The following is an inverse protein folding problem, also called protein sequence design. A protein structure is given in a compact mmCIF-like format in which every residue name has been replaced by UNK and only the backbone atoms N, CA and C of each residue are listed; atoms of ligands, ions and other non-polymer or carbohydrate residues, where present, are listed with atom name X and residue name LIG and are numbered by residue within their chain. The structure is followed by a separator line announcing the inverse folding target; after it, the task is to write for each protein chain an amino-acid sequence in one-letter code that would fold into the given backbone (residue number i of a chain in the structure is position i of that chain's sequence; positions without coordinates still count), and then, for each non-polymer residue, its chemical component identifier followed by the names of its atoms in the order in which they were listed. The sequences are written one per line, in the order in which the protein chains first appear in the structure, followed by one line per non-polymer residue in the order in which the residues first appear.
data_IF_013479026119
#
_entry.id   IF_013479026119
#
_cell.length_a   1.000
_cell.length_b   1.000
_cell.length_c   1.000
_cell.angle_alpha   90.00
_cell.angle_beta   90.00
_cell.angle_gamma   90.00
#
_symmetry.space_group_name_H-M   'P 1'
#
loop_
_entity.id
_entity.type
_entity.pdbx_description
1 polymer ?
#
# COMPACT_ATOMS: atom_id res chain seq x y z
N UNK A 1 12.93 7.01 23.51
CA UNK A 1 13.11 8.84 22.70
C UNK A 1 13.29 8.32 21.13
N UNK A 2 12.34 8.86 20.62
CA UNK A 2 12.17 8.35 19.13
C UNK A 2 13.47 9.65 18.27
N UNK A 3 14.09 8.76 17.90
CA UNK A 3 14.74 9.86 16.62
C UNK A 3 14.79 10.79 15.80
N UNK A 4 13.65 11.56 16.42
CA UNK A 4 12.99 12.44 15.60
C UNK A 4 12.15 12.11 14.65
N UNK A 5 11.88 10.84 13.61
CA UNK A 5 11.63 10.50 12.99
C UNK A 5 9.52 10.57 13.20
N UNK A 6 9.30 12.19 12.38
CA UNK A 6 7.63 12.14 12.43
C UNK A 6 7.15 11.19 11.95
N UNK A 7 5.66 10.95 11.99
CA UNK A 7 4.88 10.53 11.47
C UNK A 7 4.71 11.22 10.17
N UNK A 8 4.89 11.05 9.03
CA UNK A 8 4.51 12.31 7.64
C UNK A 8 3.22 12.51 7.60
N UNK A 9 2.84 14.09 8.02
CA UNK A 9 1.92 14.47 7.37
C UNK A 9 1.68 13.98 5.91
N UNK A 10 0.31 14.11 5.36
CA UNK A 10 -0.36 14.09 4.13
C UNK A 10 0.30 15.24 3.07
N UNK A 11 0.65 14.95 1.67
CA UNK A 11 0.61 15.55 0.87
C UNK A 11 0.41 15.24 -0.39
N UNK A 12 0.43 16.05 -1.17
CA UNK A 12 -0.35 16.68 -2.72
C UNK A 12 -0.30 15.75 -3.78
N UNK A 13 -0.03 14.17 -3.47
CA UNK A 13 -1.35 13.20 -3.91
C UNK A 13 -2.12 12.40 -3.07
N UNK A 14 -3.27 12.13 -3.63
CA UNK A 14 -4.59 12.11 -3.23
C UNK A 14 -3.99 10.42 -3.35
N UNK A 15 -3.69 9.24 -4.13
CA UNK A 15 -3.74 7.92 -4.13
C UNK A 15 -2.35 7.49 -3.30
N UNK A 16 -1.46 8.24 -3.45
CA UNK A 16 0.04 7.35 -2.75
C UNK A 16 -0.26 8.24 -0.81
N UNK A 17 -1.02 8.97 -0.74
CA UNK A 17 -1.10 9.41 0.52
C UNK A 17 -1.39 8.57 1.41
N UNK A 18 -2.71 7.41 1.70
CA UNK A 18 -2.97 6.62 1.85
C UNK A 18 -1.95 5.60 1.99
N UNK A 19 -1.17 5.11 1.04
CA UNK A 19 0.06 4.27 1.36
C UNK A 19 1.05 4.50 1.70
N UNK A 20 1.69 5.83 1.84
CA UNK A 20 2.62 6.82 3.03
C UNK A 20 2.65 6.75 4.22
N UNK A 21 1.55 7.12 4.91
CA UNK A 21 0.60 6.93 5.88
C UNK A 21 0.81 6.06 6.47
N UNK A 22 0.48 4.75 5.82
CA UNK A 22 0.24 3.33 5.79
C UNK A 22 1.54 2.37 6.06
N UNK A 23 2.67 3.07 5.19
CA UNK A 23 3.97 2.61 5.27
C UNK A 23 4.60 3.06 6.68
N UNK A 24 4.13 4.72 6.66
CA UNK A 24 4.79 5.12 8.40
C UNK A 24 4.58 4.38 9.37
N UNK A 25 3.14 4.16 9.29
CA UNK A 25 2.61 3.56 10.61
C UNK A 25 3.64 1.59 10.52
N UNK A 26 3.79 1.13 9.27
CA UNK A 26 3.98 -0.20 9.66
C UNK A 26 5.82 0.17 10.54
N UNK A 27 6.32 1.56 9.99
CA UNK A 27 7.85 1.73 10.20
C UNK A 27 7.95 2.04 11.79
N UNK A 28 6.93 2.80 12.19
CA UNK A 28 6.68 2.79 13.17
C UNK A 28 6.52 1.47 14.44
N UNK A 29 6.21 0.73 14.17
CA UNK A 29 5.50 -0.58 15.01
C UNK A 29 6.29 -0.85 16.24
N UNK A 30 7.34 -0.66 16.09
CA UNK A 30 8.57 -0.88 17.36
C UNK A 30 7.65 0.05 18.33
N UNK A 31 8.17 1.42 17.85
CA UNK A 31 7.72 2.36 18.87
C UNK A 31 6.18 2.11 19.12
N UNK A 32 5.09 1.88 18.72
CA UNK A 32 3.87 1.79 19.03
C UNK A 32 3.32 0.61 19.83
N UNK A 33 3.81 -0.86 19.58
CA UNK A 33 4.29 -1.64 20.64
C UNK A 33 4.76 -1.49 21.63
N UNK A 34 5.48 -0.30 21.89
CA UNK A 34 6.40 -0.04 23.38
C UNK A 34 5.17 0.73 24.08
N UNK A 35 4.25 1.73 23.21
CA UNK A 35 3.61 2.74 23.87
C UNK A 35 2.61 2.04 24.30
N UNK A 36 2.01 0.06 23.43
CA UNK A 36 0.86 -0.23 24.27
C UNK A 36 1.32 -0.95 25.47
N UNK A 37 2.51 -1.15 25.91
CA UNK A 37 2.82 -1.89 27.08
C UNK A 37 2.80 -1.00 28.62
N UNK A 38 3.32 0.85 27.86
CA UNK A 38 3.15 1.54 28.74
C UNK A 38 1.69 1.73 29.88
N UNK A 39 1.92 1.41 30.98
CA UNK A 39 0.83 2.25 32.32
C UNK A 39 0.04 3.60 31.49
N UNK A 40 0.61 4.26 31.03
CA UNK A 40 -0.27 5.76 30.83
C UNK A 40 -1.18 4.90 29.31
N UNK A 41 -1.04 3.83 28.26
CA UNK A 41 -1.82 3.37 27.81
C UNK A 41 -2.57 2.57 28.43
N UNK A 42 -2.27 1.63 28.91
CA UNK A 42 -3.40 0.40 29.39
C UNK A 42 -4.32 0.93 30.36
N UNK A 43 -3.97 2.14 31.17
CA UNK A 43 -4.86 2.60 32.18
C UNK A 43 -6.07 3.68 31.13
N UNK A 44 -6.10 3.40 30.10
CA UNK A 44 -7.24 4.18 29.40
C UNK A 44 -8.24 3.15 29.12
N UNK A 45 -9.15 3.89 28.35
CA UNK A 45 -10.87 3.56 28.13
C UNK A 45 -10.62 3.13 26.46
N UNK A 46 -9.11 3.72 25.66
CA UNK A 46 -9.04 2.86 24.54
C UNK A 46 -7.77 1.80 24.05
N UNK A 47 -7.57 1.42 25.68
CA UNK A 47 -7.09 0.56 25.56
C UNK A 47 -7.92 -1.10 25.73
N UNK A 48 -9.13 -0.97 26.10
CA UNK A 48 -10.49 -1.69 26.52
C UNK A 48 -11.35 -1.85 25.22
N UNK A 49 -11.02 -1.19 23.84
CA UNK A 49 -11.80 -1.30 23.19
C UNK A 49 -11.19 -2.48 22.22
N UNK A 50 -12.01 -3.60 21.58
CA UNK A 50 -11.58 -4.52 20.82
C UNK A 50 -10.44 -4.16 19.89
N UNK A 51 -10.83 -2.80 18.67
CA UNK A 51 -9.98 -2.44 17.89
C UNK A 51 -8.50 -2.19 18.65
N UNK A 52 -8.40 -1.58 19.77
CA UNK A 52 -7.51 -1.60 20.42
C UNK A 52 -6.61 -3.37 20.58
N UNK A 53 -7.40 -3.91 20.85
CA UNK A 53 -6.71 -5.32 21.07
C UNK A 53 -6.77 -6.04 19.65
N UNK A 54 -7.58 -5.65 18.50
CA UNK A 54 -6.98 -6.49 17.04
C UNK A 54 -6.15 -5.61 16.58
N UNK A 55 -5.72 -3.96 16.79
CA UNK A 55 -4.22 -3.90 16.31
C UNK A 55 -3.19 -4.03 17.05
N UNK A 56 -3.22 -4.81 17.79
CA UNK A 56 -1.67 -5.25 19.00
C UNK A 56 -1.65 -6.42 18.75
N UNK A 57 -2.12 -7.39 17.79
CA UNK A 57 -2.43 -8.59 17.33
C UNK A 57 -0.88 -8.33 16.45
N UNK A 58 0.37 -9.88 16.25
CA UNK A 58 1.24 -9.18 15.70
C UNK A 58 0.75 -10.15 14.32
N UNK A 59 -0.52 -10.36 13.92
CA UNK A 59 -1.11 -10.66 12.98
C UNK A 59 -1.91 -9.80 11.96
N UNK A 60 -1.97 -8.94 12.57
CA UNK A 60 -2.56 -7.06 12.35
C UNK A 60 -1.39 -6.77 11.00
N UNK A 61 0.06 -6.91 11.61
CA UNK A 61 1.44 -6.21 10.96
C UNK A 61 1.68 -7.00 10.31
N UNK A 62 1.62 -8.18 10.52
CA UNK A 62 2.02 -9.08 9.25
C UNK A 62 1.00 -8.77 8.20
N UNK A 63 0.09 -8.89 8.11
CA UNK A 63 -0.88 -8.45 7.20
C UNK A 63 -0.76 -7.21 6.69
N UNK A 64 -0.57 -6.01 6.94
CA UNK A 64 -0.03 -4.85 6.93
C UNK A 64 0.86 -4.85 6.20
N UNK A 65 2.19 -5.32 6.67
CA UNK A 65 3.70 -5.60 6.03
C UNK A 65 3.41 -6.59 4.59
N UNK A 66 2.86 -7.11 4.43
CA UNK A 66 2.09 -7.59 3.14
C UNK A 66 1.84 -6.89 2.55
N UNK A 67 0.54 -6.18 2.75
CA UNK A 67 -0.06 -5.38 2.11
C UNK A 67 1.41 -4.11 1.21
N UNK A 68 1.91 -3.67 2.03
CA UNK A 68 3.08 -2.74 1.78
C UNK A 68 3.88 -3.59 0.63
N UNK A 69 4.32 -4.85 0.79
CA UNK A 69 5.41 -5.21 0.09
C UNK A 69 4.26 -5.48 -1.36
N UNK A 70 3.49 -5.82 -1.22
CA UNK A 70 2.50 -6.17 -2.32
C UNK A 70 2.06 -5.04 -3.08
N UNK A 71 1.99 -3.69 -2.26
CA UNK A 71 1.01 -2.80 -3.07
C UNK A 71 2.34 -1.87 -3.73
N UNK A 72 3.80 -1.79 -3.16
CA UNK A 72 4.40 -0.76 -3.71
C UNK A 72 4.95 -0.89 -5.30
N UNK A 73 4.43 -1.87 -6.05
CA UNK A 73 4.89 -1.94 -7.38
C UNK A 73 3.74 -0.94 -8.66
N UNK A 74 2.69 -1.04 -7.54
CA UNK A 74 1.42 -0.36 -8.27
C UNK A 74 1.69 1.47 -7.95
N UNK A 75 2.18 1.51 -6.62
CA UNK A 75 2.17 3.26 -5.98
C UNK A 75 3.83 3.72 -7.07
N UNK A 76 4.28 2.91 -7.60
CA UNK A 76 5.47 3.11 -8.40
C UNK A 76 5.23 3.90 -10.09
N UNK A 77 4.05 2.93 -10.61
CA UNK A 77 3.35 2.89 -11.62
C UNK A 77 2.45 4.18 -11.37
N UNK A 78 2.01 4.92 -10.38
CA UNK A 78 1.10 5.78 -10.00
C UNK A 78 2.02 6.65 -10.04
N UNK A 79 2.98 7.11 -9.50
CA UNK A 79 3.82 8.22 -8.89
C UNK A 79 4.36 8.79 -10.58
N UNK A 80 4.44 7.67 -11.68
CA UNK A 80 5.21 7.99 -12.76
C UNK A 80 4.07 8.64 -13.74
N UNK A 81 2.68 7.89 -13.44
CA UNK A 81 1.63 8.84 -14.23
C UNK A 81 1.23 10.00 -13.79
N UNK A 82 1.28 9.95 -12.25
CA UNK A 82 0.94 11.60 -11.56
C UNK A 82 2.12 12.53 -12.09
N UNK A 83 3.10 11.84 -12.69
CA UNK A 83 4.68 13.04 -12.85
C UNK A 83 4.72 13.85 -13.98
N UNK A 84 5.26 15.07 -13.98
CA UNK A 84 5.25 16.03 -15.39
C UNK A 84 5.51 15.70 -16.60
N UNK A 85 6.46 14.37 -16.64
CA UNK A 85 6.31 14.29 -17.99
C UNK A 85 5.45 12.75 -17.84
N UNK A 86 4.15 13.54 -19.10
CA UNK A 86 2.99 12.53 -19.13
C UNK A 86 3.40 11.14 -20.01
N UNK A 87 3.32 10.18 -19.54
CA UNK A 87 3.84 9.23 -20.49
C UNK A 87 2.92 8.59 -21.87
N UNK A 88 3.12 7.73 -22.61
CA UNK A 88 2.51 7.37 -23.44
C UNK A 88 1.47 6.43 -22.89
N UNK A 89 0.41 6.48 -23.46
CA UNK A 89 -0.53 5.14 -22.98
C UNK A 89 0.33 3.83 -23.05
N UNK A 90 0.85 3.38 -24.37
CA UNK A 90 1.82 1.96 -24.11
C UNK A 90 2.51 1.75 -22.84
N UNK A 91 3.55 2.89 -22.43
CA UNK A 91 4.07 3.06 -21.64
C UNK A 91 3.24 2.50 -19.82
N UNK A 92 2.25 3.24 -20.08
CA UNK A 92 1.64 2.69 -18.86
C UNK A 92 1.25 1.85 -18.70
N UNK A 93 0.72 0.92 -19.63
CA UNK A 93 0.08 -0.46 -20.18
C UNK A 93 1.69 -1.35 -19.68
N UNK A 94 2.45 -1.07 -20.18
CA UNK A 94 4.11 -2.23 -20.08
C UNK A 94 4.38 -1.54 -18.73
N UNK A 95 4.28 -0.83 -18.24
CA UNK A 95 4.63 -0.14 -16.44
C UNK A 95 3.79 -1.08 -15.77
N UNK A 96 2.02 -1.19 -15.49
CA UNK A 96 1.48 -1.92 -15.29
C UNK A 96 1.90 -3.59 -15.18
N UNK A 97 1.76 -3.86 -16.71
CA UNK A 97 2.29 -5.13 -16.74
C UNK A 97 3.62 -5.66 -16.03
N UNK A 98 4.80 -4.72 -15.99
CA UNK A 98 5.66 -5.50 -14.91
C UNK A 98 5.71 -4.81 -13.53
N UNK A 99 4.69 -4.30 -13.34
CA UNK A 99 4.27 -4.11 -11.74
C UNK A 99 2.96 -5.27 -11.18
N UNK A 100 2.71 -5.99 -12.41
CA UNK A 100 1.83 -6.97 -12.04
C UNK A 100 2.85 -8.41 -11.55
N UNK A 101 3.88 -8.23 -12.37
CA UNK A 101 4.76 -9.05 -12.62
C UNK A 101 5.90 -9.26 -11.39
N UNK A 102 5.88 -8.03 -11.15
CA UNK A 102 6.87 -8.22 -9.45
C UNK A 102 5.74 -8.65 -8.33
N UNK A 103 4.57 -7.96 -8.46
CA UNK A 103 3.48 -8.60 -7.26
C UNK A 103 3.39 -10.29 -7.05
N UNK A 104 3.54 -10.58 -8.62
CA UNK A 104 3.23 -12.13 -8.56
C UNK A 104 5.00 -13.03 -7.96
N UNK A 105 6.06 -12.13 -8.34
CA UNK A 105 7.21 -13.23 -7.55
C UNK A 105 7.42 -12.91 -6.37
N UNK A 106 7.22 -11.18 -5.50
CA UNK A 106 6.98 -10.60 -4.38
C UNK A 106 5.92 -12.08 -3.91
N UNK A 107 4.61 -12.33 -3.99
CA UNK A 107 3.73 -13.15 -3.40
C UNK A 107 4.35 -14.51 -3.68
N UNK A 108 4.84 -15.11 -4.97
CA UNK A 108 5.35 -16.48 -5.22
C UNK A 108 6.00 -16.62 -3.73
N UNK A 109 7.42 -16.04 -3.58
CA UNK A 109 8.05 -16.54 -2.45
C UNK A 109 7.59 -15.85 -0.80
N UNK A 110 6.53 -15.73 -0.84
CA UNK A 110 6.11 -15.49 0.65
C UNK A 110 4.49 -15.56 1.03
N UNK A 111 4.03 -15.61 -0.24
CA UNK A 111 2.56 -15.52 0.16
C UNK A 111 1.77 -16.13 -0.50
N UNK A 112 2.15 -17.17 -1.08
CA UNK A 112 1.59 -18.01 -2.08
C UNK A 112 0.63 -17.15 -3.04
N UNK A 113 0.10 -17.78 -3.58
CA UNK A 113 -1.35 -17.69 -4.71
C UNK A 113 -1.84 -15.99 -4.39
N UNK A 114 -1.57 -15.31 -3.43
CA UNK A 114 -2.16 -13.63 -2.68
C UNK A 114 -2.10 -13.11 -4.33
N UNK A 115 -1.12 -12.58 -4.96
CA UNK A 115 -0.90 -12.37 -5.72
C UNK A 115 -2.75 -12.02 -7.23
N UNK A 116 -3.17 -13.18 -7.26
CA UNK A 116 -4.10 -13.58 -8.12
C UNK A 116 -5.21 -12.80 -7.64
N UNK A 117 -5.80 -12.47 -6.34
CA UNK A 117 -6.37 -11.73 -5.68
C UNK A 117 -6.09 -10.60 -5.92
N UNK A 118 -5.11 -9.68 -5.81
CA UNK A 118 -4.81 -8.33 -5.99
C UNK A 118 -5.15 -8.17 -7.70
N UNK A 119 -4.56 -8.87 -7.91
CA UNK A 119 -4.72 -8.69 -9.48
C UNK A 119 -5.93 -8.35 -10.33
N UNK A 120 -7.14 -9.41 -9.29
CA UNK A 120 -8.00 -9.02 -10.10
C UNK A 120 -8.96 -7.75 -9.79
N UNK A 121 -8.41 -7.23 -8.28
CA UNK A 121 -8.70 -5.55 -8.01
C UNK A 121 -8.22 -4.88 -9.08
N UNK A 122 -6.51 -4.95 -9.10
CA UNK A 122 -6.33 -4.15 -9.90
C UNK A 122 -6.52 -4.28 -11.28
N UNK A 123 -7.39 -5.42 -12.16
CA UNK A 123 -7.56 -5.02 -13.77
C UNK A 123 -9.12 -4.70 -13.61
N UNK A 124 -9.90 -5.08 -12.22
CA UNK A 124 -11.15 -4.64 -12.12
C UNK A 124 -11.12 -2.97 -12.01
N UNK A 125 -10.18 -2.37 -11.69
CA UNK A 125 -9.84 -0.54 -11.32
C UNK A 125 -9.55 -0.62 -12.62
N UNK A 126 -8.68 -1.23 -13.36
CA UNK A 126 -7.81 -0.67 -14.51
C UNK A 126 -9.17 -0.59 -15.50
N UNK A 127 -9.46 -1.76 -15.95
CA UNK A 127 -10.79 -1.60 -16.65
C UNK A 127 -12.30 -0.62 -16.31
N UNK A 128 -12.28 -0.55 -15.28
CA UNK A 128 -13.89 0.57 -14.97
C UNK A 128 -12.63 1.93 -14.95
N UNK A 129 -11.41 2.09 -15.22
CA UNK A 129 -11.19 3.65 -14.76
C UNK A 129 -9.96 4.12 -15.87
N UNK A 130 -9.65 3.38 -16.27
CA UNK A 130 -8.31 3.53 -17.50
C UNK A 130 -8.77 2.77 -18.90
N UNK A 131 -9.77 1.81 -19.06
CA UNK A 131 -9.98 1.01 -19.94
C UNK A 131 -11.24 1.30 -20.67
N UNK A 132 -11.54 2.92 -20.55
CA UNK A 132 -12.90 3.50 -21.82
C UNK A 132 -12.27 3.35 -22.91
N UNK A 133 -13.28 2.86 -24.27
CA UNK A 133 -13.23 2.84 -25.49
C UNK A 133 -12.62 3.97 -26.32
N UNK A 134 -11.77 4.92 -25.51
CA UNK A 134 -11.54 5.71 -26.34
C UNK A 134 -9.65 5.88 -26.06
N UNK A 135 -9.23 4.82 -25.48
CA UNK A 135 -7.65 4.50 -24.97
C UNK A 135 -7.17 3.45 -25.94
N UNK A 136 -7.81 2.48 -26.52
CA UNK A 136 -7.19 1.20 -26.90
C UNK A 136 -6.62 1.83 -28.69
N UNK A 137 -7.02 2.76 -28.80
CA UNK A 137 -6.68 3.46 -30.44
C UNK A 137 -4.92 3.84 -30.55
N UNK A 138 -4.20 4.08 -29.48
CA UNK A 138 -2.69 4.24 -29.39
C UNK A 138 -1.83 3.27 -29.59
N UNK A 139 -2.02 1.82 -30.16
CA UNK A 139 -2.01 0.47 -29.93
C UNK A 139 -1.73 0.84 -31.74
N UNK A 140 -0.51 1.05 -32.31
CA UNK A 140 0.05 1.59 -33.65
C UNK A 140 1.46 2.49 -33.49
#
# INVERSE_FOLDING_TARGET
MNDGREILRPGITRFATHFVAFESLCRAKANIMQMWTSRAYVNTDISRQPLARRVQQIDFWNRAERIIDLLEPVVLVLKLVDGDSKPTMGFVYDAMDRAKLDIEQRSRGKYGTYYKKLWKIIDNRWDNQMHQDIHAAGRF
#
